data_IF_274521646577
#
_entry.id   IF_274521646577
#
_cell.length_a   1.000
_cell.length_b   1.000
_cell.length_c   1.000
_cell.angle_alpha   90.00
_cell.angle_beta   90.00
_cell.angle_gamma   90.00
#
_symmetry.space_group_name_H-M   'P 1'
#
loop_
_entity.id
_entity.type
_entity.pdbx_description
1 polymer ?
#
# COMPACT_ATOMS: atom_id res chain seq x y z
N UNK A 1 19.57 -10.02 4.73
CA UNK A 1 18.48 -8.70 4.31
C UNK A 1 18.42 -7.52 4.98
N UNK A 2 18.71 -6.47 4.83
CA UNK A 2 18.64 -5.56 5.29
C UNK A 2 17.58 -4.91 5.10
N UNK A 3 16.85 -4.54 6.53
CA UNK A 3 15.48 -3.56 6.64
C UNK A 3 15.88 -2.41 7.02
N UNK A 4 15.19 -2.20 6.35
CA UNK A 4 15.25 -0.24 6.28
C UNK A 4 13.72 0.16 7.10
N UNK A 5 13.92 0.99 8.81
CA UNK A 5 12.39 1.74 9.45
C UNK A 5 11.55 2.78 8.62
N UNK A 6 10.44 2.67 8.13
CA UNK A 6 9.53 3.59 7.85
C UNK A 6 8.76 4.22 8.41
N UNK A 7 8.86 4.07 9.81
CA UNK A 7 8.61 4.50 10.91
C UNK A 7 8.15 3.82 11.98
N UNK A 8 6.55 4.06 12.66
CA UNK A 8 6.42 3.84 14.12
C UNK A 8 5.11 2.75 13.65
N UNK A 9 4.56 1.52 14.29
CA UNK A 9 3.70 1.46 14.26
C UNK A 9 2.69 2.11 15.27
N UNK A 10 1.15 1.77 14.70
CA UNK A 10 0.31 2.56 15.71
C UNK A 10 0.54 1.63 17.10
N UNK A 11 1.27 0.45 17.36
CA UNK A 11 1.82 0.17 19.00
C UNK A 11 3.11 0.47 19.49
N UNK A 12 3.51 1.42 18.49
CA UNK A 12 4.67 2.16 19.23
C UNK A 12 6.09 1.44 18.52
N UNK A 13 6.02 0.36 18.02
CA UNK A 13 6.85 -0.79 17.38
C UNK A 13 7.30 -0.12 16.08
N UNK A 14 8.86 -0.63 15.57
CA UNK A 14 9.35 -0.32 14.66
C UNK A 14 9.26 -0.55 13.43
N UNK A 15 7.68 0.06 12.26
CA UNK A 15 7.49 -0.49 11.22
C UNK A 15 9.15 -0.45 9.84
N UNK A 16 9.60 -1.98 9.59
CA UNK A 16 10.30 -1.69 8.61
C UNK A 16 9.97 -2.63 7.34
N UNK A 17 10.63 -2.19 6.43
CA UNK A 17 10.33 -2.97 4.76
C UNK A 17 11.87 -3.20 4.20
N UNK A 18 12.24 -4.00 3.55
CA UNK A 18 13.21 -4.23 2.99
C UNK A 18 14.13 -3.17 1.88
N UNK A 19 15.20 -2.82 2.54
CA UNK A 19 15.75 -1.70 1.78
C UNK A 19 16.03 -1.48 0.54
N UNK A 20 16.07 -2.65 -0.41
CA UNK A 20 16.34 -2.62 -1.73
C UNK A 20 15.10 -2.91 -2.25
N UNK A 21 13.58 -3.62 -1.75
CA UNK A 21 12.10 -3.28 -2.57
C UNK A 21 11.56 -1.88 -1.87
N UNK A 22 10.17 -2.18 -1.45
CA UNK A 22 9.17 -1.13 -1.35
C UNK A 22 9.41 0.21 -0.64
N UNK A 23 10.78 0.36 0.55
CA UNK A 23 10.74 1.23 1.49
C UNK A 23 11.45 2.34 0.81
N UNK A 24 12.41 2.94 -0.22
CA UNK A 24 12.71 3.65 -0.95
C UNK A 24 11.10 4.46 -1.53
N UNK A 25 10.42 3.56 -2.25
CA UNK A 25 9.35 4.55 -3.01
C UNK A 25 8.66 4.84 -1.84
N UNK A 26 8.26 3.44 -0.69
CA UNK A 26 7.22 4.33 0.61
C UNK A 26 7.78 5.52 1.15
N UNK A 27 8.86 6.34 1.35
CA UNK A 27 9.67 7.13 2.13
C UNK A 27 9.08 8.42 0.96
N UNK A 28 9.39 7.90 -0.09
CA UNK A 28 9.30 9.28 -0.94
C UNK A 28 7.98 9.47 -1.37
N UNK A 29 6.77 8.34 -1.17
CA UNK A 29 5.46 8.48 -1.26
C UNK A 29 5.16 9.56 -0.28
N UNK A 30 5.24 9.14 1.31
CA UNK A 30 4.81 9.35 2.21
C UNK A 30 5.36 10.87 2.39
N UNK A 31 6.86 11.08 2.01
CA UNK A 31 7.25 12.72 2.11
C UNK A 31 5.75 13.59 1.23
N UNK A 32 5.45 13.05 -0.29
CA UNK A 32 4.63 13.52 -1.00
C UNK A 32 3.53 13.85 -0.31
N UNK A 33 2.89 12.88 0.05
CA UNK A 33 1.56 12.56 0.45
C UNK A 33 1.20 13.22 1.43
N UNK A 34 2.04 13.79 2.66
CA UNK A 34 1.78 14.63 3.66
C UNK A 34 1.87 15.74 2.91
N UNK A 35 2.56 16.46 2.06
CA UNK A 35 2.82 17.75 1.84
C UNK A 35 1.07 17.73 0.80
N UNK A 36 1.05 17.08 0.11
CA UNK A 36 -0.21 17.42 -0.75
C UNK A 36 -1.95 17.11 0.25
N UNK A 37 -1.57 16.35 1.73
CA UNK A 37 -2.59 16.00 2.38
C UNK A 37 -2.41 15.96 3.56
N UNK A 38 -2.11 17.33 4.06
CA UNK A 38 -1.50 17.68 5.72
C UNK A 38 -3.12 17.10 7.06
N UNK A 39 -4.25 17.21 6.48
CA UNK A 39 -4.79 16.91 6.97
C UNK A 39 -5.23 15.61 7.41
N UNK A 40 -4.84 14.54 6.96
CA UNK A 40 -4.44 13.12 7.08
C UNK A 40 -3.16 12.72 7.70
N UNK A 41 -3.40 12.20 8.56
CA UNK A 41 -2.56 10.95 9.59
C UNK A 41 -2.36 9.81 8.60
N UNK A 42 -0.92 9.42 8.71
CA UNK A 42 -0.53 7.89 8.17
C UNK A 42 0.00 7.15 9.47
N UNK A 43 -0.55 6.47 9.67
CA UNK A 43 -0.40 5.62 10.73
C UNK A 43 -0.35 3.84 9.90
N UNK A 44 0.89 3.45 9.87
CA UNK A 44 1.17 1.90 9.32
C UNK A 44 0.62 0.88 10.21
N UNK A 45 -0.09 -0.20 9.97
CA UNK A 45 -0.68 -0.98 10.66
C UNK A 45 0.72 -2.71 10.45
N UNK A 46 0.91 -2.99 9.39
CA UNK A 46 1.66 -3.60 8.93
C UNK A 46 2.74 -3.40 7.86
N UNK A 47 4.30 -3.52 7.55
CA UNK A 47 4.67 -3.72 6.68
C UNK A 47 5.79 -4.68 6.53
N UNK A 48 6.81 -5.36 6.90
CA UNK A 48 7.56 -6.81 6.71
C UNK A 48 6.91 -7.52 7.79
N UNK A 49 6.57 -8.76 7.62
CA UNK A 49 6.30 -9.71 8.17
C UNK A 49 6.16 -11.00 7.63
N UNK A 50 5.85 -11.97 8.11
CA UNK A 50 5.33 -13.17 8.43
C UNK A 50 3.95 -13.69 8.64
N UNK A 51 3.20 -13.12 8.63
CA UNK A 51 1.42 -13.03 9.49
C UNK A 51 1.11 -14.65 8.27
N UNK A 52 0.55 -15.29 8.83
CA UNK A 52 -0.36 -16.46 8.05
C UNK A 52 -1.47 -15.69 7.15
N UNK A 53 -2.49 -14.24 7.78
CA UNK A 53 -3.46 -13.97 7.07
C UNK A 53 -2.75 -12.99 5.90
N UNK A 54 -1.49 -12.49 5.60
CA UNK A 54 -0.98 -11.92 4.71
C UNK A 54 -0.65 -12.40 3.27
N UNK A 55 -1.04 -13.91 3.51
CA UNK A 55 -0.51 -15.19 2.19
C UNK A 55 0.90 -14.88 1.46
N UNK A 56 1.81 -14.23 2.47
CA UNK A 56 3.00 -14.02 1.68
C UNK A 56 3.18 -12.76 1.11
N UNK A 57 2.73 -12.09 1.33
CA UNK A 57 2.48 -10.65 0.57
C UNK A 57 3.83 -9.56 1.11
N UNK A 58 3.49 -9.43 2.33
CA UNK A 58 4.40 -9.05 3.27
C UNK A 58 5.91 -9.68 3.60
N UNK A 59 5.92 -10.90 3.47
CA UNK A 59 7.30 -11.27 3.65
C UNK A 59 8.31 -11.27 2.51
N UNK A 60 7.68 -10.70 1.56
CA UNK A 60 8.18 -10.19 0.16
C UNK A 60 8.80 -8.73 0.24
N UNK A 61 8.09 -8.17 1.16
CA UNK A 61 8.93 -6.45 1.80
C UNK A 61 8.03 -5.58 0.30
N UNK A 62 6.98 -5.73 0.06
CA UNK A 62 6.56 -5.14 -0.73
C UNK A 62 4.75 -4.32 -0.63
N UNK A 63 4.66 -4.47 0.42
CA UNK A 63 3.18 -4.02 0.49
C UNK A 63 3.18 -3.24 2.24
N UNK A 64 2.56 -2.22 2.62
CA UNK A 64 2.19 -1.75 3.84
C UNK A 64 0.64 -1.66 3.58
N UNK A 65 0.18 -1.89 5.05
CA UNK A 65 -0.93 -1.79 5.49
C UNK A 65 -0.92 -0.31 6.03
N UNK A 66 -2.23 0.00 6.25
CA UNK A 66 -2.26 1.53 6.62
C UNK A 66 -3.95 1.34 7.56
N UNK A 67 -3.42 1.94 8.78
CA UNK A 67 -4.56 1.86 9.92
C UNK A 67 -5.60 2.81 9.12
N UNK A 68 -6.96 2.57 9.28
CA UNK A 68 -8.63 3.56 9.04
C UNK A 68 -9.27 3.99 9.51
N UNK A 69 -8.90 3.47 11.22
CA UNK A 69 -10.35 4.04 11.80
C UNK A 69 -10.01 5.21 12.65
N UNK A 70 -9.21 6.16 12.46
CA UNK A 70 -9.29 7.27 12.69
C UNK A 70 -9.87 8.27 11.39
N UNK A 71 -9.15 7.54 10.10
CA UNK A 71 -10.16 8.53 8.70
C UNK A 71 -11.68 8.42 8.43
N UNK A 72 -12.21 9.75 7.64
CA UNK A 72 -13.07 9.75 7.35
C UNK A 72 -13.36 8.77 5.88
N UNK A 73 -14.79 8.46 5.32
CA UNK A 73 -14.66 7.65 3.90
C UNK A 73 -13.83 8.92 2.94
N UNK A 74 -13.84 9.91 3.05
CA UNK A 74 -13.34 10.78 1.97
C UNK A 74 -11.73 10.99 2.39
N UNK A 75 -11.30 11.35 3.53
CA UNK A 75 -10.02 10.85 3.90
C UNK A 75 -9.28 9.37 2.84
N UNK A 76 -10.19 8.35 3.23
CA UNK A 76 -9.57 6.97 2.71
C UNK A 76 -9.40 7.22 0.89
N UNK A 77 -10.51 7.63 0.65
CA UNK A 77 -10.94 7.88 -0.69
C UNK A 77 -9.50 8.81 -1.26
N UNK A 78 -8.92 9.29 -0.78
CA UNK A 78 -7.83 10.63 -1.14
C UNK A 78 -6.95 9.77 -1.16
N UNK A 79 -6.33 9.24 -0.20
CA UNK A 79 -5.39 8.47 0.27
C UNK A 79 -4.97 7.32 -0.74
N UNK A 80 -6.30 6.07 -1.01
CA UNK A 80 -6.53 5.05 -2.15
C UNK A 80 -6.12 6.54 -3.24
N UNK A 81 -6.41 6.78 -4.25
CA UNK A 81 -6.08 7.85 -5.15
C UNK A 81 -5.05 8.30 -5.39
N UNK A 82 -4.18 8.90 -4.29
CA UNK A 82 -2.74 8.95 -3.96
C UNK A 82 -1.79 8.15 -4.22
N UNK A 83 -2.10 7.03 -3.92
CA UNK A 83 -1.37 5.74 -3.23
C UNK A 83 -1.52 4.94 -5.28
N UNK A 84 -2.55 5.05 -5.51
CA UNK A 84 -2.78 4.50 -7.12
C UNK A 84 -1.84 5.58 -8.04
N UNK A 85 -2.12 6.92 -8.44
CA UNK A 85 -1.41 7.71 -8.74
C UNK A 85 -0.19 7.75 -9.15
N UNK A 86 0.79 7.26 -7.93
CA UNK A 86 2.03 7.52 -7.41
C UNK A 86 2.70 5.88 -7.92
N UNK A 87 1.86 5.06 -8.30
CA UNK A 87 1.99 3.60 -9.28
C UNK A 87 2.09 2.44 -8.01
N UNK A 88 1.57 2.37 -7.12
CA UNK A 88 0.88 1.57 -6.04
C UNK A 88 0.04 0.44 -7.23
N UNK A 89 0.68 -0.89 -6.97
CA UNK A 89 0.08 -1.61 -8.37
C UNK A 89 -1.31 -2.04 -7.55
N UNK A 90 -1.54 -2.06 -6.59
CA UNK A 90 -3.24 -2.77 -6.18
C UNK A 90 -2.83 -1.32 -4.44
N UNK A 91 -4.21 -0.98 -4.22
CA UNK A 91 -4.92 -0.42 -3.42
C UNK A 91 -5.83 -0.43 -3.09
N UNK A 92 -6.50 -1.19 -2.10
CA UNK A 92 -7.88 -1.11 -1.73
C UNK A 92 -7.97 -1.11 0.01
N UNK A 93 -9.22 -0.94 0.05
CA UNK A 93 -9.90 -1.00 1.37
C UNK A 93 -10.07 -2.34 2.28
N UNK A 94 -9.37 -2.83 2.86
CA UNK A 94 -9.87 -4.02 3.64
C UNK A 94 -10.49 -4.52 5.04
N UNK A 95 -12.07 -4.96 4.98
CA UNK A 95 -13.06 -4.65 5.96
C UNK A 95 -12.13 -6.55 7.09
N UNK A 96 -13.04 -6.51 8.00
CA UNK A 96 -12.49 -7.41 9.12
C UNK A 96 -13.12 -8.79 8.73
N UNK A 97 -13.41 -9.26 7.72
CA UNK A 97 -13.45 -10.42 7.16
C UNK A 97 -12.57 -11.51 7.60
N UNK A 98 -11.27 -11.11 7.47
CA UNK A 98 -10.60 -11.96 7.92
C UNK A 98 -9.75 -11.89 9.03
N UNK A 99 -10.64 -11.29 10.00
CA UNK A 99 -10.55 -11.26 11.48
C UNK A 99 -9.16 -9.98 11.47
N UNK A 100 -8.73 -9.31 10.61
CA UNK A 100 -7.89 -8.41 10.98
C UNK A 100 -8.89 -6.88 10.69
N UNK A 101 -8.19 -6.01 11.83
CA UNK A 101 -8.82 -4.61 11.65
C UNK A 101 -9.15 -3.70 10.51
N UNK A 102 -10.02 -3.22 9.94
CA UNK A 102 -10.24 -2.32 8.61
C UNK A 102 -8.95 -1.83 8.30
N UNK A 103 -8.28 -1.75 7.00
CA UNK A 103 -6.98 -0.75 6.70
C UNK A 103 -6.86 -1.10 5.37
N UNK A 104 -6.10 -0.05 5.30
CA UNK A 104 -5.85 -0.07 2.78
C UNK A 104 -4.75 -1.18 3.39
N UNK A 105 -4.34 -1.91 2.29
CA UNK A 105 -3.67 -2.53 1.82
C UNK A 105 -3.16 -2.30 0.48
N UNK A 106 -1.54 -1.90 0.54
CA UNK A 106 -0.95 -1.03 -0.72
C UNK A 106 -0.34 -2.29 -1.37
N UNK A 107 0.32 -2.50 -2.36
CA UNK A 107 1.35 -3.24 -3.09
C UNK A 107 2.00 -2.22 -3.62
N UNK A 108 3.07 -2.14 -3.77
CA UNK A 108 4.04 -1.29 -4.99
C UNK A 108 4.41 -2.34 -6.01
N UNK A 109 4.07 -1.77 -7.11
CA UNK A 109 4.07 -2.45 -8.35
C UNK A 109 5.83 -2.21 -9.11
N UNK A 110 6.40 -3.36 -8.64
CA UNK A 110 7.62 -3.44 -9.67
C UNK A 110 8.45 -4.23 -9.96
N UNK A 111 9.45 -4.01 -10.65
CA UNK A 111 10.42 -5.33 -11.52
C UNK A 111 10.76 -6.21 -10.35
N UNK A 112 9.88 -7.53 -9.90
CA UNK A 112 10.92 -8.14 -9.01
C UNK A 112 9.74 -8.58 -8.07
N UNK A 113 8.48 -8.09 -7.74
CA UNK A 113 7.39 -8.11 -6.69
C UNK A 113 7.39 -9.43 -7.10
N UNK A 114 6.66 -9.96 -5.95
CA UNK A 114 6.40 -11.59 -5.37
C UNK A 114 4.91 -11.86 -6.61
N UNK A 115 4.87 -12.91 -6.94
CA UNK A 115 3.91 -13.74 -7.51
C UNK A 115 2.65 -13.28 -6.92
N UNK A 116 1.85 -12.81 -5.98
CA UNK A 116 1.01 -12.58 -5.27
C UNK A 116 0.62 -11.01 -5.41
N UNK A 117 1.70 -10.05 -4.73
CA UNK A 117 1.79 -8.95 -5.14
C UNK A 117 1.23 -8.60 -6.58
N UNK A 118 2.15 -9.29 -7.83
CA UNK A 118 1.69 -9.13 -8.85
C UNK A 118 0.25 -9.10 -9.73
N UNK A 119 -0.02 -10.70 -8.90
CA UNK A 119 -1.43 -10.84 -9.01
C UNK A 119 -2.39 -10.15 -8.71
N UNK A 120 -2.61 -9.37 -7.64
CA UNK A 120 -3.01 -7.92 -6.52
C UNK A 120 -3.05 -6.98 -8.07
N UNK A 121 -2.22 -6.74 -8.59
CA UNK A 121 -1.97 -5.29 -9.53
C UNK A 121 -2.54 -5.34 -10.20
N UNK A 122 -2.77 -7.26 -11.15
CA UNK A 122 -3.10 -7.34 -11.98
C UNK A 122 -4.94 -7.45 -11.73
N UNK A 123 -5.19 -7.63 -10.58
CA UNK A 123 -6.48 -7.89 -10.53
C UNK A 123 -7.27 -6.37 -10.16
N UNK A 124 -6.64 -5.42 -9.49
CA UNK A 124 -7.10 -4.19 -9.46
C UNK A 124 -7.33 -3.50 -10.42
N UNK A 125 -6.26 -3.87 -11.36
CA UNK A 125 -6.30 -3.15 -13.10
C UNK A 125 -7.38 -3.69 -14.08
N UNK A 126 -7.89 -4.93 -13.43
CA UNK A 126 -9.17 -5.18 -14.21
C UNK A 126 -10.75 -4.92 -13.51
N UNK A 127 -10.65 -3.86 -12.36
CA UNK A 127 -11.61 -3.81 -11.17
C UNK A 127 -11.88 -4.49 -10.17
N UNK A 128 -10.97 -5.08 -10.31
CA UNK A 128 -10.88 -6.16 -8.88
C UNK A 128 -10.19 -6.21 -7.67
N UNK A 129 -10.81 -6.75 -6.38
CA UNK A 129 -10.36 -6.19 -5.30
C UNK A 129 -8.65 -6.52 -4.63
N UNK A 130 -8.40 -7.82 -5.79
CA UNK A 130 -7.55 -8.46 -5.48
C UNK A 130 -7.02 -9.56 -4.59
N UNK A 131 -8.41 -9.61 -4.32
CA UNK A 131 -8.54 -10.91 -3.09
C UNK A 131 -9.23 -12.39 -3.97
N UNK A 132 -8.81 -13.39 -3.03
CA UNK A 132 -9.05 -15.09 -3.44
C UNK A 132 -10.44 -15.00 -4.41
N UNK A 133 -11.30 -14.12 -3.49
CA UNK A 133 -12.55 -14.19 -4.06
C UNK A 133 -12.99 -12.94 -5.08
N UNK A 134 -12.20 -12.52 -5.60
CA UNK A 134 -11.77 -11.43 -7.34
C UNK A 134 -13.51 -10.54 -7.17
N UNK A 135 -13.57 -10.41 -5.95
CA UNK A 135 -14.72 -9.20 -5.97
C UNK A 135 -14.69 -7.79 -6.24
N UNK A 136 -15.51 -7.14 -6.82
CA UNK A 136 -15.72 -5.94 -7.60
C UNK A 136 -14.28 -4.94 -6.43
N UNK A 137 -13.94 -4.38 -7.19
CA UNK A 137 -13.31 -3.40 -6.51
C UNK A 137 -13.92 -2.29 -6.27
N UNK A 138 -14.10 -1.77 -4.91
CA UNK A 138 -15.11 -0.68 -4.52
C UNK A 138 -14.73 0.69 -5.32
N UNK A 139 -13.31 0.83 -5.33
CA UNK A 139 -12.71 2.11 -5.99
C UNK A 139 -11.84 1.98 -7.37
N UNK A 140 -12.84 1.06 -7.88
CA UNK A 140 -12.39 1.29 -9.51
C UNK A 140 -12.19 2.38 -10.48
N UNK A 141 -13.24 3.11 -9.52
CA UNK A 141 -13.40 4.78 -9.81
C UNK A 141 -12.53 6.16 -9.82
N UNK A 142 -11.78 5.27 -9.16
CA UNK A 142 -10.25 6.03 -8.45
C UNK A 142 -9.00 5.53 -8.84
N UNK A 143 -9.33 5.02 -10.07
CA UNK A 143 -8.12 4.38 -10.86
C UNK A 143 -7.76 5.43 -12.25
N UNK A 144 -6.19 5.94 -11.78
CA UNK A 144 -6.12 6.90 -12.47
C UNK A 144 -5.71 6.71 -14.03
N UNK A 145 -6.09 7.00 -15.14
CA UNK A 145 -5.70 7.18 -16.06
C UNK A 145 -4.41 7.13 -16.64
N UNK A 146 -3.79 7.57 -15.62
CA UNK A 146 -1.87 7.49 -15.87
C UNK A 146 -1.52 7.47 -14.48
N UNK A 147 -0.64 6.32 -14.22
CA UNK A 147 0.57 5.79 -12.95
C UNK A 147 1.98 6.06 -13.12
N UNK A 148 2.43 6.65 -12.47
CA UNK A 148 3.65 7.00 -12.35
C UNK A 148 4.18 5.50 -12.22
N UNK A 149 5.28 5.27 -13.26
CA UNK A 149 5.42 3.74 -12.73
C UNK A 149 6.90 3.88 -11.30
N UNK A 150 6.95 2.97 -10.58
CA UNK A 150 7.63 3.16 -8.95
C UNK A 150 8.90 3.48 -9.18
N UNK A 151 9.65 3.29 -10.22
CA UNK A 151 10.73 4.07 -10.46
C UNK A 151 10.86 5.38 -10.69
N UNK A 152 10.11 5.71 -11.71
CA UNK A 152 9.92 7.24 -12.01
C UNK A 152 9.59 8.24 -10.75
N UNK A 153 8.61 7.36 -9.92
CA UNK A 153 8.05 8.32 -8.58
C UNK A 153 9.30 8.31 -7.86
N UNK A 154 10.44 7.82 -7.42
CA UNK A 154 11.40 7.84 -6.80
C UNK A 154 12.47 8.84 -7.60
N UNK A 155 12.62 9.30 -8.81
CA UNK A 155 13.23 9.92 -9.54
C UNK A 155 13.16 11.40 -9.31
N UNK A 156 11.73 11.78 -8.87
CA UNK A 156 10.87 12.60 -9.00
C UNK A 156 11.26 13.85 -7.35
N UNK A 157 12.04 12.61 -6.97
CA UNK A 157 12.64 13.20 -5.16
C UNK A 157 13.99 13.18 -4.97
N UNK A 158 14.51 12.44 -5.53
CA UNK A 158 16.02 12.64 -5.67
C UNK A 158 16.75 13.73 -6.17
#
# INVERSE_FOLDING_TARGET
MALRSIGTNYRGDDAKLEASTAAPWYLAWLSRFKSDNPDIPVVVVQAYGFAKASAGVHAGGWCVDFQIWHLTNSQIRRMIQHLRAWGAGASWERNSLDGMEPHIHATIDSDGADSHSAYQTVAVKNGRNGLVNTARDRYADLNPSRRLPAKQALDILA
#
